data_IF_981421390656
#
_entry.id   IF_981421390656
#
_cell.length_a   1.000
_cell.length_b   1.000
_cell.length_c   1.000
_cell.angle_alpha   90.00
_cell.angle_beta   90.00
_cell.angle_gamma   90.00
#
_symmetry.space_group_name_H-M   'P 1'
#
loop_
_entity.id
_entity.type
_entity.pdbx_description
1 polymer ?
#
# COMPACT_ATOMS: atom_id res chain seq x y z
N UNK A 1 -23.76 -11.08 7.24
CA UNK A 1 -23.73 -10.90 5.51
C UNK A 1 -23.10 -11.09 5.01
N UNK A 2 -22.75 -11.74 3.81
CA UNK A 2 -21.49 -12.13 2.40
C UNK A 2 -20.90 -10.40 2.14
N UNK A 3 -19.87 -10.38 1.93
CA UNK A 3 -19.23 -9.37 1.24
C UNK A 3 -18.90 -9.45 0.34
N UNK A 4 -19.38 -9.26 -1.21
CA UNK A 4 -19.22 -8.77 -2.80
C UNK A 4 -18.99 -8.13 -3.30
N UNK A 5 -18.95 -7.54 -4.47
CA UNK A 5 -18.20 -6.70 -5.09
C UNK A 5 -16.60 -5.57 -4.54
N UNK A 6 -15.61 -6.46 -3.51
CA UNK A 6 -14.35 -5.41 -2.79
C UNK A 6 -13.53 -5.51 -4.03
N UNK A 7 -13.28 -5.96 -4.97
CA UNK A 7 -12.26 -5.72 -5.83
C UNK A 7 -13.16 -4.37 -6.92
N UNK A 8 -14.44 -4.49 -7.07
CA UNK A 8 -14.69 -3.52 -7.67
C UNK A 8 -14.89 -1.70 -6.87
N UNK A 9 -15.33 -2.20 -5.74
CA UNK A 9 -14.83 -1.02 -4.28
C UNK A 9 -13.69 -0.38 -4.79
N UNK A 10 -12.48 -1.81 -4.69
CA UNK A 10 -10.95 -0.61 -4.18
C UNK A 10 -10.47 -0.47 -5.71
N UNK A 11 -10.92 -0.84 -6.56
CA UNK A 11 -10.95 -0.06 -8.13
C UNK A 11 -11.70 1.59 -8.33
N UNK A 12 -12.71 1.42 -7.95
CA UNK A 12 -13.07 2.30 -8.31
C UNK A 12 -12.72 3.90 -8.01
N UNK A 13 -12.85 4.52 -8.62
CA UNK A 13 -12.42 5.95 -8.76
C UNK A 13 -13.31 7.07 -7.48
N UNK A 14 -14.55 6.48 -6.95
CA UNK A 14 -15.66 7.03 -6.68
C UNK A 14 -15.31 6.61 -5.03
N UNK A 15 -14.97 4.99 -4.75
CA UNK A 15 -14.12 5.07 -3.17
C UNK A 15 -13.18 6.06 -2.35
N UNK A 16 -13.89 6.67 -1.59
CA UNK A 16 -12.49 7.00 -0.84
C UNK A 16 -11.39 6.33 -0.42
N UNK A 17 -10.12 6.59 0.03
CA UNK A 17 -8.91 5.82 -0.14
C UNK A 17 -9.19 5.60 1.41
N UNK A 18 -9.57 5.88 2.48
CA UNK A 18 -9.58 5.77 3.46
C UNK A 18 -10.74 4.36 3.88
N UNK A 19 -11.60 4.60 2.91
CA UNK A 19 -12.41 3.30 2.80
C UNK A 19 -12.01 2.34 2.54
N UNK A 20 -11.47 2.57 1.23
CA UNK A 20 -10.34 1.47 0.03
C UNK A 20 -9.80 0.62 1.54
N UNK A 21 -8.46 1.40 2.22
CA UNK A 21 -7.78 1.17 3.31
C UNK A 21 -8.91 0.04 4.62
N UNK A 22 -9.44 0.29 5.20
CA UNK A 22 -10.51 -0.25 5.49
C UNK A 22 -11.15 -1.49 4.99
N UNK A 23 -11.45 -1.58 3.97
CA UNK A 23 -11.84 -2.45 2.94
C UNK A 23 -10.69 -3.52 2.99
N UNK A 24 -9.94 -3.23 2.68
CA UNK A 24 -8.87 -3.96 2.70
C UNK A 24 -8.36 -5.16 3.60
N UNK A 25 -8.68 -3.88 4.97
CA UNK A 25 -7.85 -4.41 6.16
C UNK A 25 -9.30 -5.72 6.78
N UNK A 26 -10.38 -5.54 6.22
CA UNK A 26 -11.50 -6.27 6.54
C UNK A 26 -11.15 -7.43 5.62
N UNK A 27 -10.96 -7.61 4.66
CA UNK A 27 -11.25 -8.30 3.33
C UNK A 27 -9.75 -9.76 3.60
N UNK A 28 -8.77 -9.05 4.17
CA UNK A 28 -7.50 -9.99 4.60
C UNK A 28 -7.72 -10.75 5.73
N UNK A 29 -8.62 -10.19 6.64
CA UNK A 29 -8.43 -10.96 7.79
C UNK A 29 -9.99 -11.99 7.60
N UNK A 30 -11.43 -11.69 7.18
CA UNK A 30 -12.28 -11.79 7.05
C UNK A 30 -12.78 -13.26 6.05
N UNK A 31 -13.35 -13.89 6.49
CA UNK A 31 -13.31 -15.84 5.44
C UNK A 31 -14.84 -15.05 4.97
N UNK A 32 -15.84 -14.29 5.27
CA UNK A 32 -16.66 -13.61 4.31
C UNK A 32 -16.83 -12.65 3.25
N UNK A 33 -15.37 -12.34 2.79
CA UNK A 33 -15.09 -11.50 1.75
C UNK A 33 -14.67 -13.00 0.73
N UNK A 34 -15.91 -12.56 -0.29
CA UNK A 34 -15.67 -13.75 -1.58
C UNK A 34 -15.26 -13.33 -2.61
N UNK A 35 -13.78 -13.33 -3.09
CA UNK A 35 -12.44 -13.26 -3.57
C UNK A 35 -11.65 -14.05 -4.07
N UNK A 36 -11.41 -14.58 -5.43
CA UNK A 36 -10.92 -15.43 -6.42
C UNK A 36 -9.29 -14.80 -6.13
N UNK A 37 -8.34 -16.16 -5.58
CA UNK A 37 -7.26 -15.42 -5.38
C UNK A 37 -6.86 -14.38 -4.24
N UNK A 38 -7.66 -14.35 -3.17
CA UNK A 38 -7.97 -12.89 -2.36
C UNK A 38 -6.50 -12.58 -2.14
N UNK A 39 -5.40 -13.60 -1.35
CA UNK A 39 -4.41 -12.88 -0.99
C UNK A 39 -3.40 -11.66 -2.24
N UNK A 40 -3.46 -12.56 -3.12
CA UNK A 40 -2.65 -11.71 -4.44
C UNK A 40 -3.38 -10.50 -5.29
N UNK A 41 -5.13 -10.60 -4.73
CA UNK A 41 -5.90 -9.82 -5.36
C UNK A 41 -5.20 -8.29 -4.45
N UNK A 42 -5.40 -8.40 -2.81
CA UNK A 42 -5.28 -7.31 -1.98
C UNK A 42 -4.18 -7.14 -2.12
N UNK A 43 -2.62 -8.22 -2.15
CA UNK A 43 -1.37 -7.31 -2.58
C UNK A 43 -0.96 -6.63 -3.57
N UNK A 44 -1.83 -6.91 -4.74
CA UNK A 44 -1.34 -6.50 -5.78
C UNK A 44 -2.25 -4.90 -6.21
N UNK A 45 -3.13 -5.10 -5.13
CA UNK A 45 -3.69 -3.84 -5.70
C UNK A 45 -2.96 -2.87 -4.73
N UNK A 46 -2.63 -3.01 -3.60
CA UNK A 46 -1.72 -2.37 -2.60
C UNK A 46 -0.17 -2.04 -3.16
N UNK A 47 0.27 -2.84 -4.17
CA UNK A 47 1.70 -2.53 -4.64
C UNK A 47 1.42 -1.63 -5.76
N UNK A 48 0.09 -1.49 -6.53
CA UNK A 48 -0.26 -0.69 -7.59
C UNK A 48 -0.76 0.42 -7.14
N UNK A 49 -1.12 0.69 -5.82
CA UNK A 49 -1.55 2.52 -5.00
C UNK A 49 -0.36 3.03 -4.77
N UNK A 50 0.86 1.82 -4.06
CA UNK A 50 1.87 2.31 -3.58
C UNK A 50 2.82 2.86 -5.07
N UNK A 51 2.98 2.30 -6.04
CA UNK A 51 3.48 2.53 -7.38
C UNK A 51 2.78 3.41 -8.07
N UNK A 52 2.03 3.50 -8.03
CA UNK A 52 0.67 4.73 -8.33
C UNK A 52 1.36 6.20 -7.76
N UNK A 53 1.65 6.25 -6.91
CA UNK A 53 1.69 7.22 -5.95
C UNK A 53 2.81 8.09 -5.89
N UNK A 54 3.97 7.21 -6.35
CA UNK A 54 5.41 7.04 -6.26
C UNK A 54 5.44 7.67 -7.93
N UNK A 55 5.09 7.28 -9.03
CA UNK A 55 4.81 7.46 -9.99
C UNK A 55 4.17 8.74 -10.40
N UNK A 56 3.81 9.23 -9.09
CA UNK A 56 2.59 10.76 -9.58
C UNK A 56 0.90 10.61 -10.38
N UNK A 57 0.99 8.78 -10.74
CA UNK A 57 -0.27 8.03 -11.33
C UNK A 57 -1.72 8.19 -10.52
N UNK A 58 -1.51 8.78 -9.44
CA UNK A 58 -2.60 8.45 -8.27
C UNK A 58 -2.27 9.42 -7.31
N UNK A 59 -3.10 10.18 -7.09
CA UNK A 59 -3.11 10.63 -5.82
C UNK A 59 -4.00 10.49 -4.80
N UNK A 60 -3.49 10.77 -3.49
CA UNK A 60 -3.79 10.64 -2.09
C UNK A 60 -3.05 11.24 -0.72
N UNK A 61 -3.44 11.21 0.38
CA UNK A 61 -2.80 12.01 0.98
C UNK A 61 -1.79 11.05 2.09
N UNK A 62 -0.98 11.72 2.44
CA UNK A 62 0.25 11.10 3.23
C UNK A 62 -0.22 10.31 4.45
N UNK A 63 -1.35 10.04 4.80
CA UNK A 63 -1.97 9.60 6.05
C UNK A 63 -2.22 8.02 5.20
N UNK A 64 -3.04 8.46 4.37
CA UNK A 64 -3.53 6.77 3.23
C UNK A 64 -2.33 6.31 2.96
N UNK A 65 -0.99 6.83 2.50
CA UNK A 65 0.19 6.50 2.01
C UNK A 65 0.65 5.69 2.86
N UNK A 66 1.30 5.87 4.69
CA UNK A 66 1.57 5.23 5.39
C UNK A 66 0.35 4.35 6.16
N UNK A 67 -0.79 4.42 5.93
CA UNK A 67 -1.92 3.86 6.48
C UNK A 67 -1.52 2.14 4.78
N UNK A 68 -1.59 2.38 3.66
CA UNK A 68 -0.93 1.23 2.82
C UNK A 68 0.48 0.43 2.91
N UNK A 69 1.62 1.34 4.05
CA UNK A 69 2.49 0.69 4.28
C UNK A 69 2.00 0.17 5.31
N UNK A 70 1.94 0.18 6.27
CA UNK A 70 1.49 -0.52 7.31
C UNK A 70 0.49 -1.67 7.51
N UNK A 71 -0.19 -1.58 6.29
CA UNK A 71 -1.40 -2.35 5.41
C UNK A 71 -0.23 -3.48 4.95
N UNK A 72 0.60 -3.01 4.35
CA UNK A 72 1.66 -4.08 3.87
C UNK A 72 2.14 -5.15 4.85
N UNK A 73 3.32 -4.04 5.53
CA UNK A 73 3.85 -5.01 6.48
C UNK A 73 2.98 -5.58 7.39
N UNK A 74 1.76 -5.57 7.84
CA UNK A 74 0.66 -6.38 8.78
C UNK A 74 0.72 -7.71 7.36
N UNK A 75 0.19 -7.50 6.60
CA UNK A 75 0.33 -8.74 5.31
C UNK A 75 1.54 -9.45 5.43
N UNK A 76 2.69 -8.61 5.18
CA UNK A 76 3.91 -9.76 5.07
C UNK A 76 4.52 -10.46 6.23
N UNK A 77 3.99 -9.33 7.67
CA UNK A 77 4.31 -10.14 8.80
C UNK A 77 3.34 -11.54 9.58
N UNK A 78 2.13 -11.68 8.62
CA UNK A 78 0.88 -11.88 9.13
C UNK A 78 1.46 -14.01 8.92
N UNK A 79 0.65 -14.35 10.29
CA UNK A 79 0.48 -15.91 10.20
C UNK A 79 -0.06 -16.67 9.21
N UNK A 80 -0.82 -15.43 8.54
CA UNK A 80 -2.03 -16.30 7.69
C UNK A 80 -0.93 -16.63 6.28
N UNK A 81 0.06 -15.19 6.00
CA UNK A 81 0.53 -15.21 4.77
C UNK A 81 1.46 -16.76 4.78
N UNK A 82 2.11 -16.43 6.11
CA UNK A 82 3.02 -17.49 6.68
C UNK A 82 2.63 -18.81 6.36
N UNK A 83 1.50 -19.59 6.58
CA UNK A 83 0.71 -20.87 6.48
C UNK A 83 0.45 -20.73 5.19
N UNK A 84 0.13 -19.75 4.53
CA UNK A 84 -0.07 -20.34 2.55
C UNK A 84 1.01 -20.54 1.96
N UNK A 85 2.19 -19.83 2.21
CA UNK A 85 3.43 -20.10 1.75
C UNK A 85 4.02 -21.13 2.06
N UNK A 86 3.85 -21.74 3.32
CA UNK A 86 4.32 -23.35 4.24
C UNK A 86 3.47 -24.44 3.13
N UNK A 87 2.18 -24.07 3.05
CA UNK A 87 1.65 -24.99 1.92
C UNK A 87 1.53 -24.88 0.40
N UNK A 88 2.97 -24.33 0.24
CA UNK A 88 3.17 -24.38 -1.46
C UNK A 88 2.76 -23.23 -2.41
N UNK A 89 1.55 -22.44 -1.53
CA UNK A 89 1.06 -21.18 -2.27
C UNK A 89 1.84 -20.52 -2.86
N UNK A 90 1.96 -20.01 -3.90
CA UNK A 90 2.95 -19.04 -4.47
C UNK A 90 2.18 -17.64 -4.49
N UNK A 91 2.71 -16.60 -3.57
CA UNK A 91 2.15 -15.53 -3.95
C UNK A 91 3.17 -14.29 -4.27
N UNK A 92 2.84 -13.65 -5.14
CA UNK A 92 3.47 -12.07 -6.17
C UNK A 92 3.56 -11.06 -5.59
N UNK A 93 4.85 -10.44 -5.02
CA UNK A 93 4.81 -8.95 -4.54
C UNK A 93 5.36 -8.19 -5.77
N UNK A 94 4.85 -7.66 -6.38
CA UNK A 94 5.10 -6.40 -7.94
C UNK A 94 5.16 -5.21 -6.76
N UNK A 95 6.44 -4.97 -6.93
CA UNK A 95 6.46 -2.96 -6.20
C UNK A 95 7.80 -2.99 -7.03
N UNK A 96 8.06 -1.95 -7.53
CA UNK A 96 8.76 -1.38 -8.24
C UNK A 96 9.52 -0.35 -7.28
N UNK A 97 10.48 -1.23 -6.35
CA UNK A 97 11.74 -0.89 -5.49
C UNK A 97 12.71 0.01 -5.75
N UNK A 98 12.88 -0.16 -7.02
CA UNK A 98 14.11 1.12 -7.70
C UNK A 98 12.94 2.77 -7.69
N UNK A 99 11.64 2.58 -7.88
CA UNK A 99 11.20 3.93 -8.01
C UNK A 99 10.98 4.43 -6.46
N UNK A 100 10.58 3.53 -5.65
CA UNK A 100 10.41 3.59 -4.33
C UNK A 100 11.74 4.16 -3.95
N UNK A 101 13.08 3.61 -4.10
CA UNK A 101 13.85 4.15 -3.31
C UNK A 101 14.57 5.31 -3.84
N UNK A 102 14.00 5.72 -5.19
CA UNK A 102 14.62 7.16 -5.80
C UNK A 102 13.63 7.98 -5.47
N UNK A 103 12.50 8.23 -5.00
CA UNK A 103 11.61 8.92 -4.54
C UNK A 103 11.54 9.22 -3.44
N UNK A 104 12.40 8.15 -2.04
CA UNK A 104 12.61 8.39 -0.66
C UNK A 104 14.02 8.91 -0.66
N UNK A 105 14.51 8.91 -1.82
CA UNK A 105 16.42 9.54 -1.54
C UNK A 105 15.94 10.63 -2.07
N UNK A 106 15.06 11.30 -2.98
CA UNK A 106 14.99 12.66 -3.49
C UNK A 106 14.48 13.37 -2.00
N UNK A 107 13.41 12.88 -1.75
CA UNK A 107 12.51 13.21 -0.53
C UNK A 107 14.06 13.89 0.68
N UNK A 108 14.72 13.20 1.25
CA UNK A 108 15.67 13.16 2.14
C UNK A 108 16.36 13.70 1.48
N UNK A 109 17.16 14.38 0.52
CA UNK A 109 18.14 15.42 -0.17
C UNK A 109 17.32 16.89 -0.24
N UNK A 110 15.70 16.26 -0.30
CA UNK A 110 15.31 17.72 -0.16
C UNK A 110 15.34 18.32 1.43
N UNK A 111 15.05 17.47 2.19
CA UNK A 111 15.21 17.41 3.58
C UNK A 111 16.26 18.20 3.97
N UNK A 112 16.98 17.24 3.51
CA UNK A 112 18.79 17.98 4.07
C UNK A 112 18.71 19.38 3.71
N UNK A 113 18.44 19.76 2.37
CA UNK A 113 18.64 21.09 1.50
C UNK A 113 17.43 22.24 2.32
N UNK A 114 16.51 21.99 2.83
CA UNK A 114 15.56 22.96 4.10
C UNK A 114 16.31 23.09 5.34
N UNK A 115 17.00 22.14 5.86
CA UNK A 115 17.83 22.26 6.70
C UNK A 115 19.17 23.02 6.75
N UNK A 116 20.16 23.05 5.59
CA UNK A 116 21.03 23.66 5.29
C UNK A 116 20.93 25.16 5.58
N UNK A 117 19.90 25.44 5.19
CA UNK A 117 19.08 26.67 4.48
C UNK A 117 18.96 27.53 5.79
N UNK A 118 18.09 26.86 6.57
CA UNK A 118 17.86 27.77 7.64
C UNK A 118 18.48 27.79 8.77
N UNK A 119 20.16 27.09 8.93
CA UNK A 119 21.07 27.65 9.47
C UNK A 119 21.92 29.11 9.11
N UNK A 120 21.60 29.46 7.82
CA UNK A 120 22.36 30.16 7.13
C UNK A 120 21.81 31.51 6.61
N UNK A 121 20.73 32.02 7.72
CA UNK A 121 20.21 33.20 7.62
C UNK A 121 20.91 34.39 8.69
N UNK A 122 21.57 35.32 7.64
CA UNK A 122 22.56 36.10 8.48
C UNK A 122 21.68 36.81 9.24
N UNK A 123 21.67 37.38 10.56
CA UNK A 123 21.29 38.33 11.51
C UNK A 123 22.13 40.00 11.56
#
# INVERSE_FOLDING_TARGET
>A
AIYSGIHLKLKSPQTPWEDKLKLARFAWISSLCLLPNKEQVLLDWCTHALTGWYSKKVEFSQDVLEGLWCYLDDVLHSRKLQSLLKQGKTISLRLNMAQVHQQLSKKCTQRAQYSTKAVLSPI
#
